data_IF_314803423179
#
_entry.id   IF_314803423179
#
_cell.length_a   1.000
_cell.length_b   1.000
_cell.length_c   1.000
_cell.angle_alpha   90.00
_cell.angle_beta   90.00
_cell.angle_gamma   90.00
#
_symmetry.space_group_name_H-M   'P 1'
#
loop_
_entity.id
_entity.type
_entity.pdbx_description
1 polymer ?
#
# COMPACT_ATOMS: atom_id res chain seq x y z
N UNK A 1 -9.65 -23.07 18.78
CA UNK A 1 -8.91 -21.61 19.59
C UNK A 1 -8.89 -20.73 18.46
N UNK A 2 -9.20 -19.36 18.25
CA UNK A 2 -8.31 -18.67 17.39
C UNK A 2 -7.41 -18.47 17.71
N UNK A 3 -5.90 -18.10 16.84
CA UNK A 3 -4.52 -18.16 17.14
C UNK A 3 -4.40 -16.80 18.01
N UNK A 4 -5.19 -16.07 17.76
CA UNK A 4 -4.98 -14.53 19.27
C UNK A 4 -4.81 -15.06 20.21
N UNK A 5 -5.99 -15.82 20.41
CA UNK A 5 -6.56 -16.84 21.83
C UNK A 5 -5.18 -17.39 21.94
N UNK A 6 -4.58 -18.28 21.39
CA UNK A 6 -3.90 -19.12 21.55
C UNK A 6 -2.10 -18.33 22.63
N UNK A 7 -2.16 -16.81 21.34
CA UNK A 7 -1.10 -16.24 22.01
C UNK A 7 -1.77 -15.58 23.32
N UNK A 8 -2.65 -14.94 23.37
CA UNK A 8 -2.89 -14.13 24.42
C UNK A 8 -2.70 -15.23 25.56
N UNK A 9 -3.21 -16.54 25.62
CA UNK A 9 -2.68 -17.78 26.76
C UNK A 9 -1.54 -18.06 26.92
N UNK A 10 -0.98 -18.02 25.91
CA UNK A 10 0.94 -18.25 26.22
C UNK A 10 1.68 -17.14 26.66
N UNK A 11 1.10 -15.47 26.38
CA UNK A 11 1.64 -14.26 27.03
C UNK A 11 1.24 -14.54 28.25
N UNK A 12 0.44 -15.07 29.00
CA UNK A 12 0.12 -14.96 30.26
C UNK A 12 1.05 -15.69 31.36
N UNK A 13 0.97 -16.97 30.66
CA UNK A 13 1.68 -18.02 31.08
C UNK A 13 3.66 -17.82 31.21
N UNK A 14 4.09 -16.96 30.29
CA UNK A 14 5.37 -17.00 30.09
C UNK A 14 5.87 -15.60 30.71
N UNK A 15 7.19 -15.39 30.94
CA UNK A 15 7.70 -14.49 31.60
C UNK A 15 8.90 -14.45 30.98
N UNK A 16 9.60 -12.72 31.03
CA UNK A 16 11.13 -12.48 30.17
C UNK A 16 10.46 -12.35 28.49
N UNK A 17 11.97 -12.70 27.72
CA UNK A 17 11.98 -12.43 26.36
C UNK A 17 10.73 -12.77 25.78
N UNK A 18 10.34 -13.94 25.84
CA UNK A 18 9.35 -14.47 25.36
C UNK A 18 7.91 -14.58 25.40
N UNK A 19 7.55 -13.82 26.67
CA UNK A 19 6.32 -12.91 27.12
C UNK A 19 5.97 -11.76 26.23
N UNK A 20 7.22 -10.49 26.20
CA UNK A 20 7.05 -9.87 25.05
C UNK A 20 6.89 -9.70 23.61
N UNK A 21 7.75 -10.94 23.06
CA UNK A 21 7.30 -11.44 22.07
C UNK A 21 6.06 -11.41 21.45
N UNK A 22 5.20 -12.71 22.55
CA UNK A 22 3.76 -13.30 22.08
C UNK A 22 3.05 -11.46 22.15
N UNK A 23 3.37 -10.69 22.74
CA UNK A 23 2.61 -9.48 23.41
C UNK A 23 2.89 -8.51 22.34
N UNK A 24 4.04 -8.30 21.74
CA UNK A 24 4.32 -7.71 20.30
C UNK A 24 3.57 -8.41 19.62
N UNK A 25 3.79 -9.44 19.05
CA UNK A 25 3.20 -10.64 18.10
C UNK A 25 1.62 -10.34 18.16
N UNK A 26 1.21 -10.33 19.16
CA UNK A 26 -0.35 -9.62 19.46
C UNK A 26 -1.17 -8.54 18.44
N UNK A 27 0.08 -7.39 19.15
CA UNK A 27 -0.55 -6.33 18.39
C UNK A 27 -0.08 -6.15 16.81
N UNK A 28 0.74 -7.08 16.31
CA UNK A 28 0.69 -7.04 15.07
C UNK A 28 -0.18 -7.70 14.64
N UNK A 29 -0.78 -8.68 14.80
CA UNK A 29 -1.99 -9.46 13.96
C UNK A 29 -2.81 -8.54 14.45
N UNK A 30 -3.19 -8.06 15.49
CA UNK A 30 -4.45 -7.14 15.84
C UNK A 30 -4.58 -5.73 14.41
N UNK A 31 -3.22 -5.22 14.25
CA UNK A 31 -3.51 -3.59 13.30
C UNK A 31 -3.44 -4.71 11.83
N UNK A 32 -2.94 -6.05 11.92
CA UNK A 32 -3.35 -6.80 10.77
C UNK A 32 -4.33 -6.87 9.73
N UNK A 33 -5.15 -7.64 11.60
CA UNK A 33 -6.77 -7.38 11.13
C UNK A 33 -7.44 -6.35 10.63
N UNK A 34 -7.18 -5.14 11.07
CA UNK A 34 -7.50 -3.82 10.91
C UNK A 34 -7.38 -3.42 9.40
N UNK A 35 -5.46 -3.86 9.00
CA UNK A 35 -5.78 -3.41 7.99
C UNK A 35 -6.72 -4.45 6.32
N UNK A 36 -6.92 -5.47 6.89
CA UNK A 36 -8.11 -6.22 6.57
C UNK A 36 -8.93 -5.83 6.02
N UNK A 37 -9.88 -5.33 7.64
CA UNK A 37 -11.01 -4.91 7.08
C UNK A 37 -11.00 -3.27 6.62
N UNK A 38 -10.20 -2.71 6.59
CA UNK A 38 -10.22 -1.22 5.66
C UNK A 38 -10.22 -2.12 4.46
N UNK A 39 -9.15 -2.87 4.10
CA UNK A 39 -9.30 -3.44 2.60
C UNK A 39 -10.24 -4.59 1.82
N UNK A 40 -11.18 -4.91 2.43
CA UNK A 40 -12.50 -5.54 2.27
C UNK A 40 -13.82 -4.23 2.12
N UNK A 41 -13.84 -3.14 3.28
CA UNK A 41 -14.73 -1.83 3.48
C UNK A 41 -13.92 -1.44 1.44
N UNK A 42 -12.80 -0.88 1.40
CA UNK A 42 -12.53 -0.23 0.35
C UNK A 42 -13.16 -1.06 -1.01
N UNK A 43 -13.01 -2.45 -1.19
CA UNK A 43 -13.44 -3.14 -2.35
C UNK A 43 -14.90 -3.48 -2.37
N UNK A 44 -15.79 -3.72 -0.96
CA UNK A 44 -17.29 -3.75 -0.72
C UNK A 44 -17.98 -2.54 -1.12
N UNK A 45 -17.49 -0.91 -0.95
CA UNK A 45 -18.28 0.02 -1.43
C UNK A 45 -17.42 0.83 -2.23
N UNK A 46 -16.30 0.56 -2.65
CA UNK A 46 -15.69 1.30 -4.06
C UNK A 46 -15.07 2.72 -3.31
N UNK A 47 -15.04 2.92 -2.09
CA UNK A 47 -14.43 3.97 -1.43
C UNK A 47 -13.48 3.51 -1.14
N UNK A 48 -12.11 4.02 -1.92
CA UNK A 48 -10.76 4.13 -1.61
C UNK A 48 -10.58 5.03 -1.09
N UNK A 49 -10.33 5.07 0.49
CA UNK A 49 -10.05 5.70 1.23
C UNK A 49 -8.46 6.05 1.08
N UNK A 50 -7.99 7.35 0.45
CA UNK A 50 -6.61 7.53 0.33
C UNK A 50 -6.31 8.38 1.37
N UNK A 51 -6.73 8.47 2.42
CA UNK A 51 -6.62 9.12 3.83
C UNK A 51 -5.79 8.55 4.66
N UNK A 52 -5.35 7.41 4.66
CA UNK A 52 -4.60 6.26 5.27
C UNK A 52 -3.28 6.13 5.05
N UNK A 53 -2.23 6.88 5.69
CA UNK A 53 -0.92 6.68 4.89
C UNK A 53 -0.89 4.69 4.50
N UNK A 54 -0.89 4.51 3.19
CA UNK A 54 -0.98 3.08 3.00
C UNK A 54 -0.22 2.21 3.47
N UNK A 55 1.22 2.43 4.06
CA UNK A 55 2.25 2.04 4.68
C UNK A 55 2.16 1.54 6.26
N UNK A 56 1.16 2.21 6.50
CA UNK A 56 0.28 1.52 7.80
C UNK A 56 -0.60 0.71 8.13
N UNK A 57 -1.29 0.36 6.67
CA UNK A 57 -1.92 -0.43 6.68
C UNK A 57 -1.27 -2.11 6.16
N UNK A 58 -0.34 -1.94 5.25
CA UNK A 58 0.57 -2.90 4.49
C UNK A 58 1.72 -3.16 4.97
N UNK A 59 2.26 -2.21 5.84
CA UNK A 59 3.80 -2.82 6.55
C UNK A 59 3.95 -3.25 7.73
N UNK A 60 4.98 -4.09 7.68
CA UNK A 60 5.94 -4.89 8.82
C UNK A 60 6.09 -3.21 9.36
N UNK A 61 6.07 -2.92 10.58
CA UNK A 61 7.04 -2.24 11.15
C UNK A 61 8.52 -2.94 11.10
N UNK A 62 9.42 -1.86 11.32
CA UNK A 62 10.94 -2.57 10.57
C UNK A 62 11.37 -3.59 11.70
N UNK A 63 11.22 -3.09 12.83
CA UNK A 63 11.46 -3.94 14.20
C UNK A 63 10.87 -5.00 14.82
N UNK A 64 9.88 -5.12 14.08
CA UNK A 64 8.98 -6.48 13.91
C UNK A 64 8.80 -7.39 12.91
N UNK A 65 9.84 -7.00 11.90
CA UNK A 65 10.14 -7.97 10.72
C UNK A 65 11.21 -9.38 11.24
N UNK A 66 12.10 -9.07 12.14
CA UNK A 66 13.15 -10.09 12.81
C UNK A 66 11.61 -11.14 13.86
N UNK A 67 10.55 -10.62 13.80
CA UNK A 67 9.81 -11.16 14.98
C UNK A 67 8.82 -12.21 14.07
N UNK A 68 8.44 -11.52 12.81
CA UNK A 68 7.54 -12.23 12.40
C UNK A 68 8.37 -13.19 11.50
N UNK A 69 9.33 -12.65 10.99
CA UNK A 69 10.46 -14.14 9.90
C UNK A 69 10.83 -15.14 11.11
N UNK A 70 11.42 -14.63 12.44
CA UNK A 70 12.17 -15.51 13.17
C UNK A 70 11.79 -16.63 14.27
N UNK A 71 10.49 -16.04 14.31
CA UNK A 71 9.00 -16.30 15.70
C UNK A 71 7.97 -16.58 15.15
N UNK A 72 7.30 -15.62 14.43
CA UNK A 72 6.27 -16.47 14.05
C UNK A 72 5.78 -17.35 13.02
N UNK A 73 6.55 -16.87 11.93
CA UNK A 73 6.42 -18.06 10.91
C UNK A 73 6.60 -19.19 10.95
N UNK A 74 7.47 -19.60 11.67
CA UNK A 74 8.39 -20.80 12.12
C UNK A 74 7.05 -21.26 13.40
N UNK A 75 6.46 -20.74 13.69
CA UNK A 75 5.58 -21.25 14.82
C UNK A 75 4.04 -21.54 13.96
N UNK A 76 4.12 -21.46 12.78
CA UNK A 76 2.63 -21.76 11.81
C UNK A 76 2.38 -23.22 11.60
N UNK A 77 1.28 -24.03 10.88
CA UNK A 77 1.45 -24.60 10.55
C UNK A 77 2.06 -25.12 9.16
N UNK A 78 2.38 -25.96 8.37
CA UNK A 78 2.41 -25.68 7.14
C UNK A 78 0.96 -25.19 6.25
N UNK A 79 -0.33 -26.02 6.97
CA UNK A 79 -1.31 -25.01 6.12
C UNK A 79 -1.06 -23.60 6.28
N UNK A 80 -1.44 -23.40 7.94
CA UNK A 80 -1.57 -21.96 8.19
C UNK A 80 -0.02 -20.93 7.48
N UNK A 81 0.73 -21.33 7.19
CA UNK A 81 1.76 -20.87 6.59
C UNK A 81 1.28 -20.25 5.08
N UNK A 82 0.93 -21.60 4.70
CA UNK A 82 0.48 -21.28 3.18
C UNK A 82 -0.66 -20.03 3.10
N UNK A 83 -1.55 -20.11 4.40
CA UNK A 83 -3.00 -19.11 4.03
C UNK A 83 -1.86 -17.84 4.28
N UNK A 84 -1.45 -17.52 4.82
CA UNK A 84 -0.15 -16.09 5.39
C UNK A 84 0.35 -15.91 4.25
N UNK A 85 0.99 -16.57 3.44
CA UNK A 85 1.85 -16.52 2.29
C UNK A 85 0.93 -15.96 1.29
N UNK A 86 -0.45 -16.42 1.53
CA UNK A 86 -1.34 -16.75 0.10
C UNK A 86 -2.04 -14.70 0.42
N UNK A 87 -2.58 -14.42 1.54
CA UNK A 87 -2.73 -13.15 2.26
C UNK A 87 -1.82 -11.79 2.44
N UNK A 88 -0.73 -12.57 2.45
CA UNK A 88 0.41 -11.47 2.12
C UNK A 88 0.76 -10.99 0.54
N UNK A 89 0.28 -11.84 -0.17
CA UNK A 89 0.72 -12.03 -1.88
C UNK A 89 -0.51 -10.79 -2.08
N UNK A 90 -1.73 -11.56 -1.42
CA UNK A 90 -3.19 -10.65 -1.61
C UNK A 90 -2.65 -8.59 -1.40
N UNK A 91 -2.12 -9.20 0.03
CA UNK A 91 -2.30 -7.22 0.30
C UNK A 91 -1.38 -6.67 -0.22
N UNK A 92 0.16 -7.45 -0.97
CA UNK A 92 0.67 -6.62 -1.49
C UNK A 92 0.25 -5.85 -3.07
N UNK A 93 -0.21 -7.36 -3.70
CA UNK A 93 -0.84 -6.97 -4.51
C UNK A 93 -2.26 -5.42 -5.20
N UNK A 94 -2.96 -5.52 -3.76
CA UNK A 94 -3.54 -4.69 -3.41
C UNK A 94 -3.00 -2.70 -3.01
N UNK A 95 -2.19 -3.67 -2.08
CA UNK A 95 -1.13 -1.87 -2.07
C UNK A 95 -0.78 -1.12 -3.22
N UNK A 96 0.05 -2.11 -4.31
CA UNK A 96 0.05 -1.83 -5.73
C UNK A 96 -0.72 -1.26 -6.64
N UNK A 97 -2.15 -2.13 -6.02
CA UNK A 97 -2.80 -1.48 -7.22
C UNK A 97 -3.73 -0.13 -6.88
N UNK A 98 -3.69 0.13 -5.31
CA UNK A 98 -4.06 1.49 -4.95
C UNK A 98 -3.07 2.42 -4.90
N UNK A 99 -2.10 1.98 -5.08
CA UNK A 99 -0.70 3.34 -5.27
C UNK A 99 -0.93 3.58 -6.34
N UNK A 100 -1.38 3.31 -7.70
CA UNK A 100 -1.31 3.45 -8.80
C UNK A 100 -2.80 3.91 -9.47
N UNK A 101 -3.72 4.18 -8.29
CA UNK A 101 -4.50 4.35 -8.69
C UNK A 101 -4.72 6.03 -8.26
N UNK A 102 -4.03 6.46 -6.56
CA UNK A 102 -3.89 7.29 -6.04
C UNK A 102 -3.16 8.06 -6.87
N UNK A 103 -1.95 7.47 -7.49
CA UNK A 103 -1.62 8.42 -8.62
C UNK A 103 -1.95 8.86 -9.45
N UNK A 104 -3.00 8.21 -10.32
CA UNK A 104 -3.57 8.68 -10.91
C UNK A 104 -4.86 9.60 -10.86
N UNK A 105 -5.26 9.69 -9.51
CA UNK A 105 -5.99 10.73 -9.12
C UNK A 105 -5.32 12.00 -8.67
N UNK A 106 -4.29 12.08 -8.02
CA UNK A 106 -3.24 13.09 -8.05
C UNK A 106 -3.31 13.57 -9.14
N UNK A 107 -2.20 12.93 -10.40
CA UNK A 107 -2.52 13.83 -11.89
C UNK A 107 -3.73 14.37 -11.88
N UNK A 108 -4.40 13.68 -11.38
CA UNK A 108 -6.05 14.51 -12.94
C UNK A 108 -6.58 15.77 -11.62
N UNK A 109 -6.14 15.76 -10.39
CA UNK A 109 -6.58 16.73 -9.63
C UNK A 109 -5.27 18.14 -9.70
N UNK A 110 -3.90 17.58 -10.30
CA UNK A 110 -2.94 18.37 -10.18
C UNK A 110 -3.41 19.02 -11.77
N UNK A 111 -3.89 18.52 -13.22
CA UNK A 111 -3.98 18.72 -14.46
C UNK A 111 -5.38 19.60 -13.89
N UNK A 112 -6.20 19.41 -13.09
CA UNK A 112 -7.53 20.58 -13.28
C UNK A 112 -7.02 21.45 -12.08
N UNK A 113 -6.34 21.59 -11.43
CA UNK A 113 -5.79 22.71 -10.81
C UNK A 113 -5.06 23.77 -11.60
N UNK A 114 -5.34 25.22 -11.55
CA UNK A 114 -4.71 26.22 -11.99
C UNK A 114 -3.47 26.46 -11.13
N UNK A 115 -3.47 26.44 -10.12
CA UNK A 115 -1.97 26.77 -9.79
C UNK A 115 -1.01 25.79 -9.49
N UNK A 116 -1.72 24.60 -9.54
CA UNK A 116 -0.96 23.29 -10.18
C UNK A 116 0.02 23.27 -11.55
N UNK A 117 -1.02 23.40 -12.08
CA UNK A 117 -0.39 23.76 -13.82
C UNK A 117 0.59 24.34 -13.86
N UNK A 118 0.23 25.90 -13.38
CA UNK A 118 1.24 26.78 -13.62
C UNK A 118 2.49 26.93 -13.12
N UNK A 119 2.47 25.85 -11.86
CA UNK A 119 3.92 25.49 -11.19
C UNK A 119 4.34 24.42 -11.73
N UNK A 120 3.65 23.35 -12.36
CA UNK A 120 4.54 22.31 -13.07
C UNK A 120 4.83 22.80 -14.38
N UNK A 121 4.31 23.83 -15.12
CA UNK A 121 4.67 24.00 -16.51
C UNK A 121 6.25 25.37 -16.16
N UNK A 122 6.67 25.62 -14.96
CA UNK A 122 8.03 26.32 -14.81
C UNK A 122 8.81 24.98 -14.55
N UNK A 123 8.55 24.06 -13.83
CA UNK A 123 9.83 22.93 -13.35
C UNK A 123 9.97 22.01 -15.26
N UNK A 124 10.78 22.31 -15.78
CA UNK A 124 11.60 21.92 -16.58
C UNK A 124 11.97 20.48 -16.78
N UNK A 125 11.96 19.77 -15.84
CA UNK A 125 12.01 17.96 -15.54
C UNK A 125 10.42 17.64 -15.70
N UNK A 126 9.47 18.12 -14.96
CA UNK A 126 8.06 17.58 -15.41
C UNK A 126 7.70 17.77 -16.71
N UNK A 127 8.02 19.38 -17.59
CA UNK A 127 7.77 19.37 -18.78
C UNK A 127 8.36 18.94 -19.65
N UNK A 128 9.47 18.19 -19.70
CA UNK A 128 10.01 17.69 -20.44
C UNK A 128 9.86 15.75 -20.19
N UNK A 129 9.44 15.25 -19.32
CA UNK A 129 8.78 14.21 -18.76
C UNK A 129 7.23 14.15 -19.73
N UNK A 130 6.62 15.49 -19.31
CA UNK A 130 5.36 15.66 -20.18
C UNK A 130 5.98 14.89 -21.87
N UNK A 131 6.74 15.93 -22.28
CA UNK A 131 7.01 15.91 -23.15
C UNK A 131 7.87 14.76 -24.30
N UNK A 132 8.02 13.95 -22.98
CA UNK A 132 9.01 12.55 -23.36
C UNK A 132 7.69 11.81 -23.97
N UNK A 133 6.24 11.47 -22.71
CA UNK A 133 4.73 10.88 -22.77
C UNK A 133 4.03 11.40 -24.09
N UNK A 134 4.31 12.53 -24.40
CA UNK A 134 3.56 12.94 -25.91
C UNK A 134 4.19 12.65 -27.21
N UNK A 135 5.70 12.45 -26.77
CA UNK A 135 6.17 11.98 -28.41
C UNK A 135 6.31 10.74 -28.45
N UNK A 136 5.95 9.69 -27.35
CA UNK A 136 5.85 8.23 -27.67
C UNK A 136 4.30 7.91 -27.49
N UNK A 137 3.67 8.82 -27.92
CA UNK A 137 2.00 8.66 -27.80
C UNK A 137 1.79 9.70 -29.34
N UNK A 138 1.78 8.54 -30.60
CA UNK A 138 1.18 9.33 -31.87
C UNK A 138 0.14 10.31 -31.81
N UNK A 139 -1.10 9.65 -31.09
CA UNK A 139 -2.06 10.74 -31.19
C UNK A 139 -1.92 11.57 -30.66
N UNK A 140 -1.62 11.96 -29.26
CA UNK A 140 -0.99 13.26 -28.68
C UNK A 140 0.05 14.01 -29.73
N UNK A 141 0.76 13.78 -29.84
CA UNK A 141 1.78 14.36 -30.80
C UNK A 141 1.23 15.18 -32.43
N UNK A 142 0.38 14.69 -32.79
CA UNK A 142 -0.20 14.73 -33.81
C UNK A 142 -1.45 16.02 -33.06
N UNK A 143 -2.17 15.65 -32.10
CA UNK A 143 -2.78 16.90 -31.13
C UNK A 143 -1.92 18.15 -31.23
N UNK A 144 -0.80 17.93 -30.77
CA UNK A 144 -0.13 19.21 -30.15
C UNK A 144 0.83 19.57 -31.24
N UNK A 145 1.30 19.27 -32.83
CA UNK A 145 2.03 19.28 -33.65
C UNK A 145 1.03 20.42 -34.54
N UNK A 146 -0.12 19.74 -34.71
CA UNK A 146 -0.96 20.12 -35.93
C UNK A 146 -1.78 21.61 -35.15
N UNK A 147 -1.64 21.93 -33.57
CA UNK A 147 -2.51 22.99 -33.05
C UNK A 147 -1.04 24.22 -33.58
N UNK A 148 -0.03 23.47 -33.73
CA UNK A 148 1.27 24.26 -33.96
C UNK A 148 1.39 24.85 -35.39
N UNK A 149 0.62 24.71 -35.95
CA UNK A 149 0.51 24.84 -37.73
C UNK A 149 -0.43 26.18 -38.18
N UNK A 150 -1.25 26.50 -37.35
CA UNK A 150 -2.22 27.78 -37.52
C UNK A 150 -2.12 28.89 -37.17
N UNK A 151 -0.65 29.42 -36.46
CA UNK A 151 0.17 30.77 -36.64
C UNK A 151 0.63 30.50 -37.46
#
# INVERSE_FOLDING_TARGET
>A
MMELDEFNYKAEQLTGEDAVNYAQMIKFLENDIAGYKTIIEDLRDGSKDFTGNLYDITSLPADLVGLYNDFYLPMLSEDDRSDEDAAMALKSQYAVDLAKVYLVKLGQLALSNEVALSLMSRNDAIVATIGQLVMQDPELLNVVTDENKTE
#
